data_IF_575183097145
#
_entry.id   IF_575183097145
#
_cell.length_a   1.000
_cell.length_b   1.000
_cell.length_c   1.000
_cell.angle_alpha   90.00
_cell.angle_beta   90.00
_cell.angle_gamma   90.00
#
_symmetry.space_group_name_H-M   'P 1'
#
loop_
_entity.id
_entity.type
_entity.pdbx_description
1 polymer ?
#
# COMPACT_ATOMS: atom_id res chain seq x y z
N UNK A 1 5.52 14.00 -5.24
CA UNK A 1 5.00 13.26 -6.22
C UNK A 1 4.61 11.50 -5.52
N UNK A 2 3.79 11.09 -5.68
CA UNK A 2 3.47 9.72 -4.71
C UNK A 2 4.26 8.83 -5.58
N UNK A 3 4.72 8.27 -4.82
CA UNK A 3 5.67 6.68 -5.81
C UNK A 3 4.33 5.91 -5.60
N UNK A 4 4.33 5.28 -6.52
CA UNK A 4 3.59 4.19 -7.03
C UNK A 4 4.25 2.64 -7.90
N UNK A 5 3.95 1.66 -6.63
CA UNK A 5 4.56 0.14 -7.08
C UNK A 5 3.62 -0.49 -7.62
N UNK A 6 4.08 -1.05 -9.03
CA UNK A 6 3.19 -2.07 -9.83
C UNK A 6 3.88 -3.11 -9.96
N UNK A 7 3.31 -4.31 -10.46
CA UNK A 7 3.58 -5.37 -10.91
C UNK A 7 3.29 -5.83 -11.90
N UNK A 8 4.03 -6.72 -12.79
CA UNK A 8 2.88 -6.86 -14.43
C UNK A 8 2.60 -8.67 -14.04
N UNK A 9 1.53 -8.23 -14.82
CA UNK A 9 0.44 -10.04 -14.37
C UNK A 9 1.02 -10.63 -15.29
N UNK A 10 2.17 -10.49 -15.93
CA UNK A 10 2.11 -11.08 -17.54
C UNK A 10 4.01 -11.61 -16.95
N UNK A 11 4.57 -10.93 -16.81
CA UNK A 11 6.03 -10.80 -16.51
C UNK A 11 6.21 -10.69 -14.97
N UNK A 12 5.72 -10.59 -14.09
CA UNK A 12 5.70 -10.51 -12.45
C UNK A 12 7.22 -9.34 -12.58
N UNK A 13 7.53 -8.92 -13.29
CA UNK A 13 8.59 -7.68 -13.28
C UNK A 13 7.78 -6.11 -12.57
N UNK A 14 8.48 -5.93 -11.23
CA UNK A 14 8.41 -4.86 -9.96
C UNK A 14 8.50 -3.53 -10.89
N UNK A 15 7.96 -2.61 -10.40
CA UNK A 15 8.71 -1.29 -11.56
C UNK A 15 7.62 0.11 -10.39
N UNK A 16 8.31 0.70 -10.13
CA UNK A 16 8.29 1.78 -9.41
C UNK A 16 7.72 2.98 -10.28
N UNK A 17 6.70 3.94 -10.68
CA UNK A 17 5.96 4.92 -11.16
C UNK A 17 5.76 6.35 -10.67
N UNK A 18 6.11 7.31 -10.86
CA UNK A 18 5.52 8.38 -10.62
C UNK A 18 4.25 9.26 -11.56
N UNK A 19 3.14 8.77 -10.84
CA UNK A 19 1.89 9.21 -11.27
C UNK A 19 1.60 10.55 -10.65
N UNK A 20 0.95 11.14 -11.64
CA UNK A 20 0.38 12.48 -11.23
C UNK A 20 -1.26 12.34 -10.52
N UNK A 21 -1.64 12.70 -9.58
CA UNK A 21 -2.89 12.21 -8.67
C UNK A 21 -4.16 11.78 -9.71
N UNK A 22 -4.25 12.62 -10.69
CA UNK A 22 -5.55 12.53 -11.73
C UNK A 22 -5.08 11.78 -13.03
N UNK A 23 -4.18 11.07 -13.51
CA UNK A 23 -3.83 10.14 -14.29
C UNK A 23 -4.24 8.71 -14.03
N UNK A 24 -4.69 8.42 -14.98
CA UNK A 24 -5.38 7.04 -14.97
C UNK A 24 -3.77 5.89 -15.35
N UNK A 25 -3.77 5.08 -14.27
CA UNK A 25 -2.99 4.14 -14.02
C UNK A 25 -3.65 2.73 -15.16
N UNK A 26 -4.25 3.03 -15.59
CA UNK A 26 -5.04 1.59 -16.68
C UNK A 26 -4.06 1.64 -17.84
N UNK A 27 -2.99 2.66 -18.57
CA UNK A 27 -2.16 2.76 -19.34
C UNK A 27 -1.20 2.53 -19.49
N UNK A 28 -0.74 2.03 -18.68
CA UNK A 28 1.08 1.64 -17.77
C UNK A 28 1.20 0.63 -18.81
N UNK A 29 2.14 0.70 -19.38
CA UNK A 29 3.10 -0.44 -20.10
C UNK A 29 3.96 -0.82 -18.84
N UNK A 30 4.05 -2.18 -19.19
CA UNK A 30 5.43 -2.86 -18.58
C UNK A 30 6.73 -2.99 -19.27
N UNK A 31 7.54 -1.85 -18.69
CA UNK A 31 8.67 -2.05 -19.44
C UNK A 31 9.84 -3.09 -19.81
N UNK A 32 9.49 -4.01 -19.42
CA UNK A 32 10.05 -5.70 -19.54
C UNK A 32 9.14 -6.54 -20.79
N UNK A 33 7.92 -6.05 -21.01
CA UNK A 33 6.84 -6.85 -21.50
C UNK A 33 6.07 -6.19 -22.60
N UNK A 34 5.95 -4.80 -22.44
CA UNK A 34 5.31 -4.06 -23.39
C UNK A 34 3.56 -3.85 -23.53
N UNK A 35 3.06 -4.79 -22.42
CA UNK A 35 1.80 -5.16 -22.11
C UNK A 35 1.39 -3.99 -20.97
N UNK A 36 -0.05 -3.92 -21.61
CA UNK A 36 -0.72 -2.81 -20.61
C UNK A 36 -2.09 -2.83 -19.86
N UNK A 37 -1.10 -3.87 -18.35
CA UNK A 37 -1.84 -4.46 -17.52
C UNK A 37 -1.04 -4.53 -16.37
N UNK A 38 -0.72 -3.46 -16.06
CA UNK A 38 0.07 -3.46 -14.40
C UNK A 38 -0.88 -3.94 -13.09
N UNK A 39 -1.10 -4.66 -12.07
CA UNK A 39 -1.11 -4.68 -10.88
C UNK A 39 -0.76 -3.39 -10.10
N UNK A 40 -1.44 -2.40 -9.26
CA UNK A 40 -0.30 -1.32 -8.51
C UNK A 40 -0.66 -2.92 -7.24
N UNK A 41 0.48 -2.49 -6.71
CA UNK A 41 1.10 -3.01 -5.26
C UNK A 41 1.02 -1.69 -4.85
N UNK A 42 -0.33 -1.74 -3.84
CA UNK A 42 -0.33 -0.68 -2.08
C UNK A 42 0.25 -1.69 -1.41
N UNK A 43 1.67 -0.92 -0.99
CA UNK A 43 2.14 -1.59 -0.02
C UNK A 43 1.54 -0.95 1.56
N UNK A 44 1.27 -2.07 2.22
CA UNK A 44 0.15 -1.76 3.46
C UNK A 44 1.36 -1.73 4.36
N UNK A 45 1.48 -0.25 4.28
CA UNK A 45 2.31 0.16 5.53
C UNK A 45 1.03 0.13 7.24
N UNK A 46 1.34 -1.04 7.58
CA UNK A 46 0.10 -0.98 8.74
C UNK A 46 0.78 0.05 9.77
N UNK A 47 0.25 1.22 10.23
CA UNK A 47 0.63 1.99 10.66
C UNK A 47 0.18 2.40 12.38
N UNK A 48 -0.68 1.09 12.65
CA UNK A 48 -1.24 0.73 13.92
C UNK A 48 -0.74 0.35 15.06
N UNK A 49 0.50 1.21 14.73
CA UNK A 49 1.29 0.79 16.44
C UNK A 49 1.28 1.99 17.71
N UNK A 50 0.67 3.08 17.17
CA UNK A 50 0.25 4.11 18.60
C UNK A 50 -1.27 3.60 18.76
N UNK A 51 -1.84 2.95 18.06
CA UNK A 51 -3.18 2.89 18.48
C UNK A 51 -3.28 1.39 19.13
N UNK A 52 -2.12 0.69 18.48
CA UNK A 52 -1.73 -0.46 19.77
C UNK A 52 -1.51 -0.59 21.18
N UNK A 53 -0.17 0.60 21.19
CA UNK A 53 0.45 1.53 22.07
C UNK A 53 -1.12 1.77 23.19
N UNK A 54 -1.63 2.74 22.88
CA UNK A 54 -2.62 3.10 23.60
C UNK A 54 -3.70 2.03 23.86
N UNK A 55 -4.40 0.98 23.22
CA UNK A 55 -5.30 -0.06 23.88
C UNK A 55 -4.36 -0.70 24.78
N UNK A 56 -3.38 -0.85 25.10
CA UNK A 56 -2.00 -1.42 25.85
C UNK A 56 -2.80 -0.24 27.06
N UNK A 57 -2.07 1.06 27.03
CA UNK A 57 -1.89 1.23 28.06
C UNK A 57 -3.71 1.66 28.62
N UNK A 58 -4.63 1.71 27.90
CA UNK A 58 -6.39 2.00 28.34
C UNK A 58 -6.21 0.82 29.55
N UNK A 59 -6.27 -0.55 28.73
CA UNK A 59 -6.58 -1.47 29.40
C UNK A 59 -4.89 -2.04 30.91
N UNK A 60 -4.36 -1.18 30.84
CA UNK A 60 -3.58 -0.90 32.31
C UNK A 60 -3.77 -0.03 33.10
N UNK A 61 -4.49 0.90 33.05
CA UNK A 61 -5.03 2.07 33.75
C UNK A 61 -6.56 1.79 34.18
N UNK A 62 -6.76 1.44 33.51
CA UNK A 62 -8.65 1.00 33.78
C UNK A 62 -9.21 -0.81 33.21
N UNK A 63 -8.73 -1.62 33.72
CA UNK A 63 -8.70 -3.13 33.63
C UNK A 63 -10.47 -3.48 33.62
N UNK A 64 -11.62 -3.12 34.60
CA UNK A 64 -12.65 -2.82 34.89
C UNK A 64 -13.71 -2.31 34.06
N UNK A 65 -12.91 -1.59 32.86
CA UNK A 65 -13.89 -1.38 31.81
C UNK A 65 -13.70 -2.58 30.49
N UNK A 66 -13.13 -3.10 30.48
CA UNK A 66 -13.16 -4.80 29.87
C UNK A 66 -13.52 -6.12 30.52
N UNK A 67 -14.40 -6.00 31.55
CA UNK A 67 -14.81 -7.09 31.71
C UNK A 67 -16.41 -7.44 31.55
#
# INVERSE_FOLDING_TARGET
MPIYEFECTKCHHKFDCLLKVDESYAGLSCPSCGKTSPKKLVSSFRTNNWSTFLDKMEKKVSPDKFK
#
